data_IF_117079655459
#
_entry.id   IF_117079655459
#
_cell.length_a   1.000
_cell.length_b   1.000
_cell.length_c   1.000
_cell.angle_alpha   90.00
_cell.angle_beta   90.00
_cell.angle_gamma   90.00
#
_symmetry.space_group_name_H-M   'P 1'
#
loop_
_entity.id
_entity.type
_entity.pdbx_description
1 polymer ?
#
# COMPACT_ATOMS: atom_id res chain seq x y z
N UNK A 1 -46.76 -35.83 -16.53
CA UNK A 1 -45.44 -35.28 -17.03
C UNK A 1 -45.29 -33.90 -16.00
N UNK A 2 -44.40 -34.10 -15.26
CA UNK A 2 -44.37 -32.41 -14.61
C UNK A 2 -43.74 -31.20 -14.95
N UNK A 3 -44.24 -30.08 -14.83
CA UNK A 3 -43.54 -29.21 -15.10
C UNK A 3 -42.46 -28.90 -13.92
N UNK A 4 -41.02 -28.46 -14.71
CA UNK A 4 -39.90 -28.61 -13.76
C UNK A 4 -39.68 -27.28 -13.13
N UNK A 5 -39.43 -27.21 -11.47
CA UNK A 5 -38.84 -25.86 -11.22
C UNK A 5 -37.40 -24.76 -11.60
N UNK A 6 -37.53 -24.15 -11.65
CA UNK A 6 -36.02 -23.83 -12.26
C UNK A 6 -35.80 -22.97 -10.80
N UNK A 7 -34.77 -23.45 -10.35
CA UNK A 7 -33.70 -23.38 -8.76
C UNK A 7 -32.91 -22.37 -9.43
N UNK A 8 -32.56 -21.34 -8.24
CA UNK A 8 -32.18 -19.90 -8.63
C UNK A 8 -30.63 -20.21 -8.72
N UNK A 9 -29.93 -18.94 -9.41
CA UNK A 9 -28.51 -18.80 -8.75
C UNK A 9 -28.06 -17.55 -9.23
N UNK A 10 -27.65 -16.47 -8.34
CA UNK A 10 -27.06 -15.52 -7.75
C UNK A 10 -25.95 -15.10 -9.29
N UNK A 11 -26.84 -13.34 -9.60
CA UNK A 11 -26.13 -12.64 -10.10
C UNK A 11 -25.07 -11.71 -8.99
N UNK A 12 -24.19 -12.17 -8.23
CA UNK A 12 -22.81 -11.75 -8.01
C UNK A 12 -21.59 -11.71 -9.01
N UNK A 13 -21.70 -10.50 -9.96
CA UNK A 13 -20.63 -9.99 -10.53
C UNK A 13 -19.81 -9.44 -9.63
N UNK A 14 -18.86 -10.08 -9.28
CA UNK A 14 -17.29 -9.67 -8.68
C UNK A 14 -16.75 -8.24 -9.54
N UNK A 15 -16.81 -7.48 -9.45
CA UNK A 15 -15.86 -6.74 -10.23
C UNK A 15 -14.33 -6.52 -9.68
N UNK A 16 -14.05 -7.81 -10.45
CA UNK A 16 -12.38 -7.81 -10.36
C UNK A 16 -11.82 -6.83 -11.14
N UNK A 17 -11.03 -5.99 -11.29
CA UNK A 17 -10.17 -4.86 -12.17
C UNK A 17 -9.17 -6.26 -11.97
N UNK A 18 -8.38 -6.53 -13.46
CA UNK A 18 -7.30 -7.34 -14.12
C UNK A 18 -6.43 -6.93 -13.24
N UNK A 19 -6.00 -7.68 -12.20
CA UNK A 19 -4.13 -7.28 -12.17
C UNK A 19 -3.60 -7.52 -13.08
N UNK A 20 -3.04 -6.28 -13.52
CA UNK A 20 -1.80 -6.11 -14.78
C UNK A 20 -0.45 -6.85 -14.38
N UNK A 21 -0.11 -7.90 -15.22
CA UNK A 21 1.00 -8.44 -15.15
C UNK A 21 2.08 -7.88 -15.31
N UNK A 22 3.07 -7.80 -14.36
CA UNK A 22 4.30 -7.06 -14.67
C UNK A 22 5.45 -8.24 -15.67
N UNK A 23 5.63 -7.40 -16.99
CA UNK A 23 6.63 -8.11 -17.91
C UNK A 23 8.18 -7.16 -17.98
N UNK A 24 9.15 -7.38 -17.59
CA UNK A 24 10.12 -6.87 -17.14
C UNK A 24 11.15 -6.71 -18.62
N UNK A 25 11.18 -5.86 -19.51
CA UNK A 25 11.94 -5.79 -20.88
C UNK A 25 13.39 -5.10 -19.99
N UNK A 26 14.21 -5.33 -20.93
CA UNK A 26 15.45 -5.33 -21.07
C UNK A 26 15.84 -3.80 -20.73
N UNK A 27 17.03 -3.78 -19.74
CA UNK A 27 17.34 -2.13 -19.11
C UNK A 27 17.63 -1.18 -20.34
N UNK A 28 16.61 -0.27 -19.95
CA UNK A 28 16.99 1.05 -21.35
C UNK A 28 17.75 1.89 -20.56
N UNK A 29 18.57 2.16 -21.90
CA UNK A 29 19.41 3.40 -21.39
C UNK A 29 18.95 4.41 -20.76
N UNK A 30 19.37 5.06 -19.93
CA UNK A 30 18.88 6.33 -19.13
C UNK A 30 19.03 7.35 -19.76
N UNK A 31 17.76 7.88 -19.78
CA UNK A 31 17.09 9.05 -20.63
C UNK A 31 18.20 10.27 -20.10
N UNK A 32 17.99 11.14 -20.89
CA UNK A 32 18.79 12.22 -21.03
C UNK A 32 18.18 13.72 -20.23
N UNK A 33 18.90 14.00 -19.51
CA UNK A 33 18.48 15.12 -19.05
C UNK A 33 17.64 16.68 -20.08
N UNK A 34 17.60 16.49 -20.97
CA UNK A 34 16.89 17.81 -22.14
C UNK A 34 15.83 16.59 -22.26
N UNK A 35 15.85 15.14 -22.28
CA UNK A 35 14.09 14.08 -22.43
C UNK A 35 13.54 14.38 -21.64
N UNK A 36 14.13 13.93 -20.41
CA UNK A 36 13.49 14.40 -19.40
C UNK A 36 12.42 15.81 -18.92
N UNK A 37 13.47 17.06 -19.08
CA UNK A 37 12.53 18.05 -19.38
C UNK A 37 11.90 18.23 -20.07
N UNK A 38 11.67 17.85 -21.59
CA UNK A 38 10.75 17.66 -22.09
C UNK A 38 9.86 16.53 -22.05
N UNK A 39 9.57 16.22 -20.95
CA UNK A 39 8.93 15.04 -20.34
C UNK A 39 7.77 16.00 -19.47
N UNK A 40 8.29 16.58 -18.37
CA UNK A 40 7.86 17.39 -17.53
C UNK A 40 7.23 18.88 -18.27
N UNK A 41 7.51 19.75 -19.51
CA UNK A 41 6.82 20.56 -20.14
C UNK A 41 5.91 19.94 -21.01
N UNK A 42 6.03 18.49 -21.61
CA UNK A 42 4.86 18.28 -21.64
C UNK A 42 3.67 17.76 -21.04
N UNK A 43 3.93 17.48 -19.78
CA UNK A 43 2.52 17.60 -18.87
C UNK A 43 1.91 18.97 -19.02
N UNK A 44 2.93 19.91 -18.28
CA UNK A 44 2.42 21.26 -18.31
C UNK A 44 1.96 21.73 -19.22
N UNK A 45 2.25 21.44 -20.78
CA UNK A 45 1.05 21.69 -21.79
C UNK A 45 0.13 20.92 -21.54
N UNK A 46 -0.20 19.77 -21.58
CA UNK A 46 -1.52 18.95 -21.13
C UNK A 46 -1.94 19.48 -20.36
N UNK A 47 -1.52 20.25 -19.45
CA UNK A 47 -2.43 20.62 -17.94
C UNK A 47 -3.10 21.94 -18.38
N UNK A 48 -2.44 22.63 -19.43
CA UNK A 48 -2.51 24.29 -20.01
C UNK A 48 -3.82 24.33 -21.20
N UNK A 49 -3.75 23.05 -22.01
CA UNK A 49 -4.71 22.28 -22.76
C UNK A 49 -6.15 21.71 -22.67
N UNK A 50 -6.30 21.74 -20.86
CA UNK A 50 -7.29 21.74 -20.13
C UNK A 50 -7.28 19.73 -20.32
N UNK A 51 -6.55 18.95 -20.34
CA UNK A 51 -6.67 17.57 -20.29
C UNK A 51 -7.39 17.14 -18.98
N UNK A 52 -7.82 15.74 -18.97
CA UNK A 52 -8.34 15.53 -17.86
C UNK A 52 -7.40 14.63 -17.07
N UNK A 53 -7.34 14.35 -15.28
CA UNK A 53 -6.43 13.53 -14.86
C UNK A 53 -6.08 12.13 -15.45
N UNK A 54 -7.43 11.50 -16.18
CA UNK A 54 -6.99 9.98 -16.45
C UNK A 54 -5.88 10.85 -17.75
N UNK A 55 -5.99 11.28 -19.00
CA UNK A 55 -5.22 11.72 -20.04
C UNK A 55 -3.74 11.94 -19.32
N UNK A 56 -3.81 12.52 -18.39
CA UNK A 56 -2.32 12.49 -17.71
C UNK A 56 -1.86 11.35 -17.44
N UNK A 57 -2.67 10.75 -16.09
CA UNK A 57 -2.20 9.22 -16.01
C UNK A 57 -1.71 8.62 -17.33
N UNK A 58 -2.64 8.07 -18.49
CA UNK A 58 -2.29 7.56 -19.52
C UNK A 58 -1.07 7.65 -20.09
N UNK A 59 -0.53 9.59 -20.19
CA UNK A 59 0.80 9.85 -20.88
C UNK A 59 1.67 9.48 -20.17
N UNK A 60 2.00 9.52 -18.54
CA UNK A 60 2.92 9.28 -17.56
C UNK A 60 3.08 7.91 -17.37
N UNK A 61 1.97 6.99 -17.81
CA UNK A 61 2.02 5.56 -17.67
C UNK A 61 2.85 4.95 -19.10
N UNK A 62 2.52 5.60 -20.39
CA UNK A 62 3.13 5.52 -21.81
C UNK A 62 4.70 5.95 -21.53
N UNK A 63 5.16 6.86 -20.92
CA UNK A 63 6.28 7.65 -20.40
C UNK A 63 7.18 6.52 -20.01
N UNK A 64 6.83 5.73 -18.81
CA UNK A 64 7.35 5.10 -18.13
C UNK A 64 7.39 3.51 -18.12
N UNK A 65 6.61 2.83 -19.20
CA UNK A 65 6.74 1.83 -19.79
C UNK A 65 7.79 1.97 -21.01
N UNK A 66 7.91 2.73 -21.88
CA UNK A 66 8.63 3.00 -22.91
C UNK A 66 10.06 3.89 -22.11
N UNK A 67 10.93 3.76 -21.01
CA UNK A 67 11.54 3.97 -20.61
C UNK A 67 11.99 5.80 -20.86
N UNK A 68 11.20 6.50 -21.17
CA UNK A 68 11.41 7.55 -21.64
C UNK A 68 11.87 9.26 -20.59
N UNK A 69 11.54 8.56 -19.30
CA UNK A 69 11.93 9.57 -17.89
C UNK A 69 11.59 8.43 -17.20
N UNK A 70 11.97 8.73 -16.08
CA UNK A 70 12.58 8.57 -14.73
C UNK A 70 12.36 9.68 -13.69
N UNK A 71 12.77 11.04 -13.92
CA UNK A 71 12.74 12.07 -12.93
C UNK A 71 11.45 12.32 -12.73
N UNK A 72 11.92 12.50 -11.58
CA UNK A 72 10.74 12.77 -10.24
C UNK A 72 9.97 14.03 -10.52
N UNK A 73 10.41 15.05 -10.29
CA UNK A 73 9.80 16.21 -11.45
C UNK A 73 8.72 15.79 -12.33
N UNK A 74 8.71 15.09 -13.24
CA UNK A 74 8.23 14.88 -13.94
C UNK A 74 6.41 14.42 -13.67
N UNK A 75 6.76 13.54 -12.83
CA UNK A 75 5.66 12.73 -11.44
C UNK A 75 5.31 13.68 -11.05
N UNK A 76 5.55 14.23 -10.10
CA UNK A 76 5.48 15.11 -9.51
C UNK A 76 4.19 16.22 -10.02
N UNK A 77 4.67 16.90 -11.31
CA UNK A 77 3.99 17.94 -12.30
C UNK A 77 3.05 17.45 -12.37
N UNK A 78 2.50 16.13 -12.51
CA UNK A 78 1.62 15.61 -13.29
C UNK A 78 0.60 14.87 -11.71
N UNK A 79 1.26 14.54 -10.65
CA UNK A 79 0.44 14.38 -9.68
C UNK A 79 -0.51 15.49 -8.77
N UNK A 80 0.43 16.22 -8.93
CA UNK A 80 0.06 17.71 -8.35
C UNK A 80 -1.45 18.10 -8.90
N UNK A 81 -1.15 18.28 -10.62
CA UNK A 81 -2.31 18.08 -11.10
C UNK A 81 -3.32 17.42 -10.83
N UNK A 82 -3.24 15.88 -10.53
CA UNK A 82 -4.32 15.07 -10.51
C UNK A 82 -4.94 15.01 -8.64
N UNK A 83 -3.89 15.63 -7.95
CA UNK A 83 -4.34 15.82 -6.59
C UNK A 83 -5.47 16.84 -6.66
N UNK A 84 -4.92 17.54 -7.10
CA UNK A 84 -5.60 19.26 -7.29
C UNK A 84 -6.82 19.42 -7.82
N UNK A 85 -7.08 18.19 -8.60
CA UNK A 85 -8.44 17.86 -9.32
C UNK A 85 -9.22 16.83 -8.23
N UNK A 86 -9.08 16.24 -7.23
CA UNK A 86 -8.89 15.33 -6.15
C UNK A 86 -9.40 14.15 -7.09
N UNK A 87 -8.46 13.79 -7.92
CA UNK A 87 -8.64 12.54 -8.67
C UNK A 87 -7.67 11.53 -8.37
N UNK A 88 -8.34 10.40 -6.83
CA UNK A 88 -7.01 9.61 -6.34
C UNK A 88 -7.06 8.65 -7.35
N UNK A 89 -7.69 8.09 -8.06
CA UNK A 89 -7.41 7.02 -9.03
C UNK A 89 -6.74 7.62 -10.23
N UNK A 90 -6.57 8.32 -10.55
CA UNK A 90 -4.98 8.73 -11.49
C UNK A 90 -3.76 9.37 -10.57
N UNK A 91 -3.83 9.63 -9.72
CA UNK A 91 -3.09 9.82 -8.59
C UNK A 91 -2.13 8.49 -8.27
N UNK A 92 -3.21 7.28 -8.12
CA UNK A 92 -2.63 6.08 -7.81
C UNK A 92 -1.82 5.43 -9.50
N UNK A 93 -2.61 5.79 -10.21
CA UNK A 93 -2.33 5.40 -11.62
C UNK A 93 -0.24 6.25 -11.51
N UNK A 94 -0.58 7.21 -11.54
CA UNK A 94 1.02 7.78 -11.91
C UNK A 94 1.72 7.53 -10.81
N UNK A 95 1.74 7.05 -9.45
CA UNK A 95 2.25 6.64 -8.41
C UNK A 95 3.16 5.30 -9.00
N UNK A 96 2.21 4.62 -9.30
CA UNK A 96 2.56 3.06 -10.21
C UNK A 96 3.54 3.08 -10.91
N UNK A 97 2.87 3.82 -12.09
CA UNK A 97 3.66 4.56 -13.54
C UNK A 97 5.34 4.79 -12.85
N UNK A 98 5.36 5.87 -11.71
CA UNK A 98 6.57 6.29 -10.80
C UNK A 98 7.49 4.88 -10.62
N UNK A 99 6.81 4.22 -9.19
CA UNK A 99 7.61 2.56 -9.39
C UNK A 99 7.73 1.82 -10.35
N UNK A 100 6.82 1.59 -11.43
CA UNK A 100 7.74 0.83 -13.02
C UNK A 100 9.16 1.85 -13.63
N UNK A 101 8.95 2.96 -13.37
CA UNK A 101 10.07 3.58 -13.76
C UNK A 101 11.62 3.66 -12.80
N UNK A 102 11.71 3.02 -12.06
CA UNK A 102 12.12 2.97 -10.87
C UNK A 102 12.56 4.30 -10.60
N UNK A 103 11.30 5.39 -10.51
CA UNK A 103 11.99 6.44 -9.44
C UNK A 103 11.74 6.55 -7.82
N UNK A 104 13.18 6.64 -7.48
CA UNK A 104 13.46 6.69 -5.99
C UNK A 104 13.46 8.16 -4.95
N UNK A 105 11.71 8.41 -4.91
CA UNK A 105 11.66 9.83 -4.30
C UNK A 105 10.83 9.50 -3.00
N UNK A 106 11.20 9.43 -2.43
CA UNK A 106 10.21 9.43 -0.45
C UNK A 106 9.13 10.44 -1.24
N UNK A 107 9.31 11.61 -1.15
CA UNK A 107 8.40 12.47 -1.35
C UNK A 107 7.46 12.30 -2.36
N UNK A 108 7.81 11.91 -3.61
CA UNK A 108 6.92 11.21 -4.48
C UNK A 108 5.67 10.56 -3.93
N UNK A 109 5.71 9.68 -3.18
CA UNK A 109 5.09 8.73 -2.41
C UNK A 109 4.41 9.61 -1.57
N UNK A 110 4.90 10.29 -0.53
CA UNK A 110 4.21 10.65 0.92
C UNK A 110 3.48 11.89 0.53
N UNK A 111 3.34 12.76 -0.42
CA UNK A 111 2.95 13.66 -0.62
C UNK A 111 1.29 13.13 -1.65
N UNK A 112 1.41 12.26 -2.31
CA UNK A 112 0.23 11.11 -2.88
C UNK A 112 -0.27 10.69 -1.68
N UNK A 113 0.24 10.44 -0.76
CA UNK A 113 -0.32 9.79 0.01
C UNK A 113 -0.67 10.38 1.24
N UNK A 114 -0.60 11.41 1.62
CA UNK A 114 -0.98 12.42 2.57
C UNK A 114 -2.18 12.97 2.44
N UNK A 115 -2.09 13.89 0.62
CA UNK A 115 -3.31 14.21 0.27
C UNK A 115 -4.36 13.45 -0.16
N UNK A 116 -4.34 12.07 -0.32
CA UNK A 116 -5.43 11.36 -0.84
C UNK A 116 -5.87 10.90 0.99
N UNK A 117 -4.79 10.98 1.68
CA UNK A 117 -5.42 10.50 2.90
C UNK A 117 -6.22 11.67 4.16
N UNK A 118 -5.90 12.83 3.66
CA UNK A 118 -6.18 14.23 4.20
C UNK A 118 -7.66 14.45 4.81
N UNK A 119 -8.03 14.61 6.12
CA UNK A 119 -9.37 15.07 5.99
C UNK A 119 -9.92 16.19 5.56
N UNK A 120 -9.04 17.49 5.20
CA UNK A 120 -9.32 18.24 4.00
C UNK A 120 -9.79 17.97 2.66
N UNK A 121 -9.09 17.03 2.52
CA UNK A 121 -9.72 15.94 0.70
C UNK A 121 -11.36 15.61 1.04
N UNK A 122 -12.11 15.64 2.12
CA UNK A 122 -13.28 14.82 2.34
C UNK A 122 -14.22 16.04 3.16
N UNK A 123 -13.82 17.75 2.51
CA UNK A 123 -14.72 18.54 3.47
C UNK A 123 -16.09 19.36 2.60
N UNK A 124 -16.24 18.14 1.43
CA UNK A 124 -17.42 19.22 0.49
C UNK A 124 -18.11 17.62 0.51
N UNK A 125 -19.75 17.98 0.66
CA UNK A 125 -20.85 17.05 1.48
C UNK A 125 -21.06 16.20 0.36
N UNK A 126 -21.76 15.10 0.85
CA UNK A 126 -22.56 14.61 -0.06
C UNK A 126 -22.87 13.26 -0.31
N UNK A 127 -21.72 12.33 -0.33
CA UNK A 127 -21.61 11.29 0.07
C UNK A 127 -20.32 10.98 0.98
N UNK A 128 -20.86 9.78 1.90
CA UNK A 128 -20.60 9.43 2.74
C UNK A 128 -18.65 9.87 3.45
N UNK A 129 -18.46 10.65 4.24
CA UNK A 129 -17.20 10.98 4.00
C UNK A 129 -15.79 9.51 4.19
N UNK A 130 -16.26 8.37 4.91
CA UNK A 130 -16.63 7.01 4.72
C UNK A 130 -15.84 6.26 3.36
N UNK A 131 -16.71 6.36 2.63
CA UNK A 131 -17.14 5.64 1.40
C UNK A 131 -15.70 6.57 0.61
N UNK A 132 -15.23 7.69 0.40
CA UNK A 132 -14.27 8.06 -0.12
C UNK A 132 -13.07 8.13 0.53
N UNK A 133 -13.07 8.12 2.12
CA UNK A 133 -12.22 7.42 2.75
C UNK A 133 -11.43 6.23 2.73
N UNK A 134 -12.21 5.43 2.41
CA UNK A 134 -12.03 4.04 2.32
C UNK A 134 -11.19 3.63 1.10
N UNK A 135 -11.65 4.25 0.15
CA UNK A 135 -11.22 4.46 -1.68
C UNK A 135 -10.12 5.24 -1.37
N UNK A 136 -9.67 6.22 -0.54
CA UNK A 136 -8.49 6.81 -0.78
C UNK A 136 -7.11 5.91 0.03
N UNK A 137 -7.68 5.10 0.80
CA UNK A 137 -6.95 4.11 1.80
C UNK A 137 -6.66 2.72 0.73
N UNK A 138 -7.66 2.45 0.35
CA UNK A 138 -7.51 1.40 -1.16
C UNK A 138 -6.33 1.80 -1.81
N UNK A 139 -6.56 3.24 -2.57
CA UNK A 139 -5.52 3.60 -3.55
C UNK A 139 -3.84 3.80 -2.70
N UNK A 140 -4.24 4.23 -1.42
CA UNK A 140 -3.00 4.44 -0.95
C UNK A 140 -2.08 2.65 -0.43
N UNK A 141 -2.57 1.81 -0.39
CA UNK A 141 -1.86 0.42 -0.32
C UNK A 141 -1.62 0.38 -1.37
N UNK A 142 -2.36 -0.20 -2.42
CA UNK A 142 -1.79 0.05 -3.79
C UNK A 142 -0.86 0.64 -3.86
N UNK A 143 -0.27 1.91 -4.43
CA UNK A 143 0.84 2.17 -4.69
C UNK A 143 1.69 1.65 -3.44
N UNK A 144 1.39 1.41 -2.24
CA UNK A 144 2.45 0.85 -1.29
C UNK A 144 3.01 -0.81 -2.06
N UNK A 145 1.57 -1.18 -2.28
CA UNK A 145 1.87 -2.78 -2.48
C UNK A 145 2.97 -2.96 -3.41
N UNK A 146 2.63 -2.14 -4.78
CA UNK A 146 3.27 -1.98 -6.00
C UNK A 146 4.54 -1.77 -5.47
N UNK A 147 5.32 -0.93 -4.94
CA UNK A 147 6.47 -0.44 -4.45
C UNK A 147 7.49 -1.81 -3.74
N UNK A 148 6.49 -2.47 -3.01
CA UNK A 148 6.95 -3.67 -2.12
C UNK A 148 7.24 -4.79 -3.00
N UNK A 149 6.23 -4.63 -4.14
CA UNK A 149 6.90 -5.75 -5.21
C UNK A 149 7.78 -5.03 -5.84
N UNK A 150 8.02 -3.84 -6.04
CA UNK A 150 9.19 -3.96 -6.76
C UNK A 150 10.31 -4.09 -6.03
N UNK A 151 10.68 -3.85 -5.15
CA UNK A 151 11.35 -3.76 -4.03
C UNK A 151 12.37 -5.53 -3.98
N UNK A 152 11.14 -6.64 -3.76
CA UNK A 152 11.18 -7.78 -3.94
C UNK A 152 11.85 -8.29 -5.12
N UNK A 153 11.93 -7.45 -6.04
CA UNK A 153 12.13 -8.20 -7.52
C UNK A 153 13.60 -7.53 -7.94
N UNK A 154 13.69 -6.17 -6.97
CA UNK A 154 15.38 -5.73 -7.56
C UNK A 154 16.42 -5.99 -6.60
N UNK A 155 17.64 -5.94 -7.10
CA UNK A 155 18.58 -5.56 -6.17
C UNK A 155 18.66 -4.25 -5.25
N UNK A 156 19.58 -4.78 -4.15
CA UNK A 156 19.60 -3.70 -3.18
C UNK A 156 19.87 -1.84 -3.32
N UNK A 157 20.40 -2.04 -4.39
CA UNK A 157 20.80 -0.67 -4.92
C UNK A 157 19.90 0.45 -5.81
N UNK A 158 18.59 -0.57 -5.87
CA UNK A 158 16.83 0.01 -6.62
C UNK A 158 16.18 -0.22 -6.38
N UNK A 159 16.04 -0.24 -5.44
CA UNK A 159 15.07 -0.61 -4.24
C UNK A 159 14.59 1.07 -4.16
N UNK A 160 13.57 1.40 -3.83
CA UNK A 160 12.70 2.65 -3.63
C UNK A 160 12.71 2.71 -1.91
N UNK A 161 13.27 3.67 -1.31
CA UNK A 161 12.81 4.13 -0.21
C UNK A 161 11.84 4.78 -0.14
N UNK A 162 10.89 4.20 0.75
CA UNK A 162 9.16 4.85 1.10
C UNK A 162 8.57 5.01 2.09
N UNK A 163 9.56 5.10 3.40
CA UNK A 163 9.65 4.63 4.69
C UNK A 163 8.48 5.13 5.54
N UNK A 164 8.68 6.66 5.36
CA UNK A 164 7.78 7.63 5.61
C UNK A 164 6.78 7.88 4.71
N UNK A 165 6.27 7.09 3.66
CA UNK A 165 4.84 6.84 3.37
C UNK A 165 4.46 6.11 3.48
N UNK A 166 4.60 4.42 4.32
CA UNK A 166 4.69 3.23 4.43
C UNK A 166 3.79 3.70 6.19
N UNK A 167 4.37 4.83 7.06
CA UNK A 167 3.99 5.18 8.04
C UNK A 167 2.92 6.16 8.08
N UNK A 168 3.13 6.93 7.45
CA UNK A 168 2.05 7.87 7.28
C UNK A 168 0.75 7.08 6.87
N UNK A 169 0.75 6.23 5.87
CA UNK A 169 -0.08 5.73 5.92
C UNK A 169 -0.98 4.62 6.66
N UNK A 170 -0.10 3.86 8.02
CA UNK A 170 -0.80 3.37 8.68
C UNK A 170 -1.44 4.67 9.72
N UNK A 171 -0.60 5.60 10.16
CA UNK A 171 -1.16 6.81 10.70
C UNK A 171 -2.66 7.28 10.36
N UNK A 172 -2.78 7.35 9.46
CA UNK A 172 -3.77 8.13 8.71
C UNK A 172 -5.08 6.98 8.20
N UNK A 173 -4.97 5.47 8.14
CA UNK A 173 -5.39 4.62 8.12
C UNK A 173 -6.06 4.31 9.47
N UNK A 174 -5.12 4.34 10.23
CA UNK A 174 -5.75 4.44 11.76
C UNK A 174 -6.77 5.36 12.78
N UNK A 175 -6.32 6.45 12.08
CA UNK A 175 -7.09 7.93 12.68
C UNK A 175 -8.77 7.70 11.49
N UNK A 176 -8.88 7.13 10.63
CA UNK A 176 -10.35 7.16 10.13
C UNK A 176 -11.21 6.51 11.45
N UNK A 177 -11.93 7.40 11.41
CA UNK A 177 -12.80 7.10 12.30
C UNK A 177 -14.16 6.42 11.83
N UNK A 178 -14.35 5.19 12.01
CA UNK A 178 -15.16 4.66 10.99
C UNK A 178 -16.44 3.79 12.19
N UNK A 179 -17.66 4.03 11.87
CA UNK A 179 -18.74 3.66 12.93
C UNK A 179 -19.07 2.62 12.56
N UNK A 180 -19.00 1.96 11.33
CA UNK A 180 -19.14 0.72 10.80
C UNK A 180 -18.37 -0.57 11.26
N UNK A 181 -18.87 -1.75 11.96
CA UNK A 181 -18.34 -2.75 12.32
C UNK A 181 -17.53 -3.25 10.99
N UNK A 182 -18.18 -3.75 10.34
CA UNK A 182 -17.65 -4.15 8.92
C UNK A 182 -16.26 -3.38 8.22
N UNK A 183 -16.64 -2.21 7.70
CA UNK A 183 -15.37 -1.59 7.86
C UNK A 183 -14.03 -0.83 8.35
N UNK A 184 -14.43 -1.27 9.51
CA UNK A 184 -14.02 -0.99 10.96
C UNK A 184 -13.09 -1.88 11.30
N UNK A 185 -13.51 -3.74 10.78
CA UNK A 185 -12.33 -4.48 10.28
C UNK A 185 -11.69 -4.38 8.97
N UNK A 186 -11.96 -3.80 8.02
CA UNK A 186 -11.47 -4.20 7.01
C UNK A 186 -10.63 -3.01 6.95
N UNK A 187 -10.49 -2.01 7.41
CA UNK A 187 -9.40 -1.05 7.63
C UNK A 187 -8.86 -1.73 8.59
N UNK A 188 -8.58 -2.73 9.42
CA UNK A 188 -7.46 -3.28 10.47
C UNK A 188 -6.51 -4.44 9.42
N UNK A 189 -7.38 -5.11 8.53
CA UNK A 189 -6.87 -5.99 7.42
C UNK A 189 -6.21 -4.92 6.22
N UNK A 190 -6.65 -3.44 6.29
CA UNK A 190 -5.91 -3.26 5.33
C UNK A 190 -4.59 -2.39 6.10
N UNK A 191 -4.41 -1.55 7.59
CA UNK A 191 -3.20 -1.59 8.08
C UNK A 191 -2.18 -2.95 8.39
N UNK A 192 -2.81 -3.93 8.80
CA UNK A 192 -2.11 -5.16 8.36
C UNK A 192 -1.25 -5.76 6.72
N UNK A 193 -2.20 -5.53 6.05
CA UNK A 193 -1.34 -5.45 4.51
C UNK A 193 -0.53 -4.32 4.48
N UNK A 194 -0.61 -2.60 4.47
CA UNK A 194 0.69 -1.87 4.78
C UNK A 194 1.54 -1.99 5.48
N UNK A 195 1.65 -2.83 6.71
CA UNK A 195 2.79 -3.21 7.35
C UNK A 195 3.11 -4.66 7.00
N UNK A 196 2.82 -5.35 6.26
CA UNK A 196 3.48 -6.39 5.77
C UNK A 196 4.04 -6.34 4.43
N UNK A 197 3.32 -5.34 3.90
CA UNK A 197 4.19 -4.75 2.46
C UNK A 197 5.45 -4.33 2.56
N UNK A 198 5.53 -3.61 3.63
CA UNK A 198 6.50 -3.00 4.60
C UNK A 198 7.64 -3.79 5.16
N UNK A 199 7.22 -4.77 5.73
CA UNK A 199 8.25 -5.62 6.49
C UNK A 199 9.12 -6.55 5.10
N UNK A 200 7.84 -7.19 4.20
CA UNK A 200 8.31 -7.66 2.55
C UNK A 200 9.29 -6.93 1.78
N UNK A 201 9.51 -5.45 1.34
CA UNK A 201 9.90 -4.69 0.78
C UNK A 201 11.64 -4.39 1.32
N UNK A 202 12.02 -4.67 2.59
CA UNK A 202 13.17 -4.62 3.16
C UNK A 202 12.74 -2.40 3.13
N UNK A 203 12.24 -1.82 2.92
CA UNK A 203 11.94 0.17 2.89
C UNK A 203 12.42 0.16 4.49
N UNK A 204 13.77 -0.14 4.69
CA UNK A 204 14.71 0.36 5.75
C UNK A 204 14.42 0.12 7.29
N UNK A 205 15.46 -0.50 7.78
CA UNK A 205 15.85 -0.01 9.40
C UNK A 205 14.53 0.11 10.29
N UNK A 206 14.15 1.45 10.01
CA UNK A 206 13.47 2.74 10.71
C UNK A 206 11.74 2.12 11.06
N UNK A 207 11.55 1.28 10.81
CA UNK A 207 10.61 0.59 10.91
C UNK A 207 10.53 -0.09 12.49
N UNK A 208 10.32 1.00 13.43
CA UNK A 208 10.81 1.17 14.60
C UNK A 208 9.72 0.32 15.59
N UNK A 209 9.99 0.16 16.85
CA UNK A 209 9.59 -0.62 17.79
C UNK A 209 7.73 -0.14 17.65
N UNK A 210 7.87 1.31 17.14
CA UNK A 210 6.45 2.01 17.38
C UNK A 210 5.08 1.87 16.49
N UNK A 211 5.66 1.07 15.50
CA UNK A 211 4.74 0.48 14.14
C UNK A 211 4.76 -0.38 14.69
N UNK A 212 4.97 -1.35 14.73
CA UNK A 212 5.26 -3.20 15.19
C UNK A 212 3.95 -3.24 16.72
N UNK A 213 4.50 -2.41 17.38
CA UNK A 213 3.54 -2.17 18.72
C UNK A 213 1.81 -1.66 18.45
N UNK A 214 1.64 -0.40 17.28
CA UNK A 214 0.73 0.13 17.22
C UNK A 214 -0.26 -1.75 16.26
N UNK A 215 0.36 -1.89 15.61
CA UNK A 215 -0.21 -2.98 14.09
C UNK A 215 -0.47 -4.15 15.38
N UNK A 216 0.59 -4.13 16.01
CA UNK A 216 0.09 -5.49 17.25
C UNK A 216 -1.03 -5.20 18.29
N UNK A 217 -1.06 -3.60 19.04
CA UNK A 217 -2.49 -3.28 19.78
C UNK A 217 -3.33 -3.43 18.79
N UNK A 218 -3.67 -3.53 17.52
CA UNK A 218 -4.45 -3.37 16.78
C UNK A 218 -5.55 -4.84 16.94
N UNK A 219 -4.52 -5.88 16.57
CA UNK A 219 -4.92 -7.37 16.42
C UNK A 219 -5.54 -7.51 18.23
N UNK A 220 -5.05 -7.26 18.86
CA UNK A 220 -5.09 -7.54 20.35
C UNK A 220 -7.03 -6.42 20.49
N UNK A 221 -6.88 -5.44 20.32
CA UNK A 221 -8.25 -4.60 20.41
C UNK A 221 -9.08 -5.03 19.62
N UNK A 222 -9.01 -5.88 18.46
CA UNK A 222 -9.98 -6.30 17.77
C UNK A 222 -11.11 -6.95 17.87
N UNK A 223 -12.42 -6.21 19.16
CA UNK A 223 -13.50 -7.06 19.33
C UNK A 223 -14.32 -7.82 18.53
N UNK A 224 -14.13 -7.60 17.46
CA UNK A 224 -14.79 -8.42 16.16
C UNK A 224 -14.55 -9.40 15.81
N UNK A 225 -12.86 -9.35 16.11
CA UNK A 225 -12.01 -10.79 15.79
C UNK A 225 -12.50 -11.99 16.78
N UNK A 226 -12.54 -13.48 16.10
CA UNK A 226 -12.61 -14.96 17.32
C UNK A 226 -11.12 -14.80 17.66
N UNK A 227 -10.93 -15.16 18.99
CA UNK A 227 -9.73 -15.56 19.50
C UNK A 227 -8.40 -16.19 18.26
N UNK A 228 -9.13 -17.09 17.73
CA UNK A 228 -8.37 -17.49 16.79
C UNK A 228 -7.45 -16.59 15.47
N UNK A 229 -8.75 -15.75 15.33
CA UNK A 229 -8.17 -15.24 14.09
C UNK A 229 -7.37 -14.02 14.81
N UNK A 230 -7.32 -13.56 16.60
CA UNK A 230 -6.45 -12.77 16.13
C UNK A 230 -5.01 -13.18 16.84
N UNK A 231 -5.19 -14.83 16.77
CA UNK A 231 -3.84 -15.47 17.28
C UNK A 231 -3.04 -15.60 16.01
N UNK A 232 -3.96 -16.02 14.56
CA UNK A 232 -3.52 -16.31 13.78
C UNK A 232 -2.58 -14.44 13.04
N UNK A 233 -3.48 -13.77 13.17
CA UNK A 233 -2.96 -12.54 12.44
C UNK A 233 -1.64 -12.18 13.07
N UNK A 234 -1.69 -12.24 14.57
CA UNK A 234 -0.49 -11.81 15.94
C UNK A 234 0.71 -12.91 15.33
N UNK A 235 0.66 -13.97 15.22
CA UNK A 235 1.68 -15.09 14.98
C UNK A 235 2.19 -14.41 13.54
N UNK A 236 1.15 -14.01 12.41
CA UNK A 236 1.83 -13.73 10.82
C UNK A 236 2.84 -12.86 11.09
N UNK A 237 2.00 -11.77 11.60
CA UNK A 237 2.96 -10.24 11.50
C UNK A 237 4.22 -10.13 12.94
N UNK A 238 4.06 -11.29 13.85
CA UNK A 238 5.03 -11.57 14.59
C UNK A 238 6.12 -12.42 13.83
N UNK A 239 5.83 -13.63 13.00
CA UNK A 239 6.52 -14.11 11.81
C UNK A 239 7.51 -13.22 11.11
N UNK A 240 6.63 -12.29 10.14
CA UNK A 240 7.39 -11.65 9.62
C UNK A 240 8.28 -10.44 10.37
N UNK A 241 8.12 -10.01 11.18
CA UNK A 241 8.99 -8.94 11.89
C UNK A 241 10.39 -9.67 12.75
N UNK A 242 10.07 -10.72 12.83
CA UNK A 242 11.22 -11.63 12.77
C UNK A 242 11.84 -11.54 11.77
N UNK A 243 11.53 -12.31 10.63
CA UNK A 243 12.35 -12.21 9.38
C UNK A 243 12.40 -11.47 8.64
N UNK A 244 12.61 -10.21 8.99
CA UNK A 244 12.90 -8.86 8.76
C UNK A 244 14.23 -8.37 9.69
N UNK A 245 14.78 -6.97 9.64
CA UNK A 245 16.06 -6.88 9.81
C UNK A 245 15.54 -5.85 11.34
N UNK A 246 14.48 -5.84 12.04
CA UNK A 246 13.57 -5.08 12.85
C UNK A 246 14.25 -6.26 14.21
N UNK A 247 14.84 -5.83 15.26
CA UNK A 247 14.84 -6.34 16.38
C UNK A 247 13.93 -5.61 17.57
N UNK A 248 12.70 -6.74 18.24
CA UNK A 248 11.66 -6.22 19.38
C UNK A 248 11.59 -7.37 20.27
N UNK A 249 12.63 -7.63 20.92
CA UNK A 249 12.73 -8.69 21.89
C UNK A 249 12.10 -8.72 22.72
N UNK A 250 11.07 -7.90 23.04
CA UNK A 250 9.83 -7.38 24.35
C UNK A 250 8.57 -7.87 23.59
N UNK A 251 8.48 -7.09 22.31
CA UNK A 251 7.26 -7.33 21.89
C UNK A 251 6.96 -8.69 21.12
N UNK A 252 8.09 -9.53 20.82
CA UNK A 252 8.31 -10.61 20.84
C UNK A 252 7.72 -11.74 21.32
N UNK A 253 8.16 -11.51 22.79
CA UNK A 253 7.89 -11.85 23.91
C UNK A 253 6.24 -11.87 24.28
N UNK A 254 5.71 -10.47 24.14
CA UNK A 254 4.23 -10.46 24.33
C UNK A 254 3.32 -11.43 23.08
N UNK A 255 3.97 -11.11 22.00
CA UNK A 255 3.37 -11.86 21.30
C UNK A 255 3.21 -13.42 21.40
N UNK A 256 4.42 -14.38 22.13
CA UNK A 256 4.52 -15.70 22.39
C UNK A 256 3.50 -15.94 23.63
N UNK A 257 3.42 -14.97 24.61
CA UNK A 257 2.64 -14.89 26.12
C UNK A 257 1.02 -14.49 25.15
N UNK A 258 0.63 -14.29 24.35
CA UNK A 258 -0.89 -13.97 24.07
C UNK A 258 -1.00 -15.12 23.23
N UNK A 259 0.04 -16.05 22.01
CA UNK A 259 -0.51 -17.04 21.76
C UNK A 259 -0.51 -18.54 22.46
N UNK A 260 0.16 -18.28 23.42
CA UNK A 260 0.15 -19.28 24.55
C UNK A 260 -1.08 -19.61 25.19
N UNK A 261 -1.89 -18.04 25.46
CA UNK A 261 -2.77 -18.02 26.58
C UNK A 261 -3.84 -18.35 25.57
N UNK A 262 -3.79 -18.51 24.06
CA UNK A 262 -5.03 -18.59 23.45
C UNK A 262 -4.52 -20.09 23.04
N UNK A 263 -4.18 -21.02 23.25
CA UNK A 263 -3.64 -22.52 22.93
C UNK A 263 -3.13 -22.88 21.65
N UNK A 264 -2.94 -21.74 20.99
CA UNK A 264 -1.43 -21.59 20.16
C UNK A 264 -0.01 -22.21 20.03
N UNK A 265 -0.14 -23.43 20.78
CA UNK A 265 1.26 -23.71 21.02
C UNK A 265 2.16 -24.29 19.78
N UNK A 266 1.60 -24.83 18.61
CA UNK A 266 2.62 -24.57 17.59
C UNK A 266 3.36 -23.74 16.71
N UNK A 267 2.37 -22.33 16.91
CA UNK A 267 3.02 -21.09 16.60
C UNK A 267 3.53 -20.70 17.20
N UNK A 268 3.70 -20.37 18.62
CA UNK A 268 4.75 -20.14 19.28
C UNK A 268 5.97 -21.35 19.31
N UNK A 269 6.17 -22.34 19.19
CA UNK A 269 7.10 -23.61 18.40
C UNK A 269 7.71 -22.66 17.36
N UNK A 270 6.97 -22.18 16.17
CA UNK A 270 7.37 -21.63 15.52
C UNK A 270 8.35 -20.19 15.50
N UNK A 271 7.30 -19.28 16.28
CA UNK A 271 7.67 -18.13 16.72
C UNK A 271 9.16 -18.16 17.21
N UNK A 272 9.66 -19.39 18.36
CA UNK A 272 10.70 -19.67 19.08
C UNK A 272 11.76 -20.08 18.18
N UNK A 273 11.71 -21.02 16.90
CA UNK A 273 13.03 -21.28 16.17
C UNK A 273 12.89 -20.32 15.37
N UNK A 274 11.85 -19.47 14.88
CA UNK A 274 12.22 -18.22 13.92
C UNK A 274 13.15 -17.47 14.90
N UNK A 275 13.17 -17.28 15.85
CA UNK A 275 14.05 -16.22 16.73
C UNK A 275 15.33 -16.80 16.88
N UNK A 276 15.32 -17.69 17.32
CA UNK A 276 16.82 -18.85 17.20
C UNK A 276 17.50 -18.29 15.66
N UNK A 277 17.05 -18.80 14.68
CA UNK A 277 17.44 -19.20 13.52
C UNK A 277 18.08 -17.21 12.82
N UNK A 278 16.90 -16.77 13.10
CA UNK A 278 17.49 -15.08 12.87
C UNK A 278 18.43 -14.50 13.78
N UNK A 279 18.72 -15.30 15.06
CA UNK A 279 19.72 -14.94 16.66
C UNK A 279 18.89 -13.51 16.81
N UNK A 280 17.79 -13.44 17.06
CA UNK A 280 16.99 -12.22 18.03
C UNK A 280 16.61 -12.55 19.16
#
# INVERSE_FOLDING_TARGET
MPKQMRSGKDAHAENQQPQRRFVSKAPLQSPTPMAQLGCQKKVESLVAKGRKPKDIAEYVYYVSESGKCNDSAFYMAALDFTLSRKDFDSAEDICQSAVVAHVNDDNLYLSAIDTMMSPVSFAAGGVSNEAIKYASAENACRILGSIALHNLTQGSDKKIDASRAFVLAVDRVWEYGINDARRSEDRKDRIMEIYANALDSEIDQSMGYDLFDRVYRLILENKGASKERKANQAFEVTAKTIRSKVSHTILFTKAMEFLESNGAKNQCRTLRNLLVVHKK
#
